data_IF_916661312352
#
_entry.id   IF_916661312352
#
_cell.length_a   1.000
_cell.length_b   1.000
_cell.length_c   1.000
_cell.angle_alpha   90.00
_cell.angle_beta   90.00
_cell.angle_gamma   90.00
#
_symmetry.space_group_name_H-M   'P 1'
#
loop_
_entity.id
_entity.type
_entity.pdbx_description
1 polymer ?
2 branched ?
3 non-polymer ?
4 non-polymer ?
#
# COMPACT_ATOMS: atom_id res chain seq x y z
N UNK A 45 25.85 -8.52 17.15
CA UNK A 45 27.21 -9.03 17.02
C UNK A 45 27.98 -8.27 15.95
N UNK A 46 29.31 -8.35 16.00
CA UNK A 46 30.15 -7.57 15.09
C UNK A 46 30.20 -8.23 13.71
N UNK A 47 30.61 -9.48 13.65
CA UNK A 47 30.52 -10.22 12.40
C UNK A 47 29.10 -10.76 12.21
N UNK A 48 28.74 -11.06 10.98
CA UNK A 48 27.45 -11.71 10.72
C UNK A 48 27.35 -12.98 11.58
N UNK A 49 28.39 -13.83 11.55
CA UNK A 49 28.42 -15.05 12.39
C UNK A 49 28.07 -14.79 13.85
N UNK A 50 28.70 -13.78 14.44
CA UNK A 50 28.39 -13.36 15.81
C UNK A 50 26.91 -12.97 15.99
N UNK A 51 26.40 -12.14 15.07
CA UNK A 51 24.98 -11.78 15.11
C UNK A 51 24.15 -13.09 15.01
N UNK A 52 24.51 -13.95 14.05
CA UNK A 52 23.74 -15.18 13.80
C UNK A 52 23.70 -16.09 15.01
N UNK A 53 24.87 -16.30 15.62
CA UNK A 53 25.01 -17.19 16.75
C UNK A 53 24.19 -16.68 17.93
N UNK A 54 24.20 -15.36 18.11
CA UNK A 54 23.38 -14.69 19.12
C UNK A 54 21.90 -14.79 18.83
N UNK A 55 21.52 -14.51 17.57
CA UNK A 55 20.11 -14.60 17.19
C UNK A 55 19.54 -16.02 17.34
N UNK A 56 20.37 -17.03 17.06
CA UNK A 56 20.01 -18.44 17.26
C UNK A 56 19.53 -18.72 18.66
N UNK A 57 20.22 -18.22 19.67
CA UNK A 57 19.69 -18.30 21.03
C UNK A 57 18.25 -17.74 21.16
N UNK A 58 18.00 -16.55 20.62
CA UNK A 58 16.70 -15.88 20.74
C UNK A 58 15.59 -16.65 20.03
N UNK A 59 15.93 -17.21 18.87
CA UNK A 59 15.04 -18.07 18.12
C UNK A 59 14.70 -19.35 18.86
N UNK A 60 15.70 -19.98 19.46
CA UNK A 60 15.47 -21.18 20.28
C UNK A 60 14.54 -20.87 21.45
N UNK A 61 14.82 -19.78 22.18
CA UNK A 61 13.98 -19.40 23.32
C UNK A 61 12.56 -19.04 22.93
N UNK A 62 12.40 -18.68 21.66
CA UNK A 62 11.09 -18.31 21.15
C UNK A 62 10.36 -19.45 20.44
N UNK A 63 10.97 -20.64 20.42
CA UNK A 63 10.26 -21.82 19.97
C UNK A 63 10.69 -22.41 18.63
N UNK A 64 11.78 -21.93 18.06
CA UNK A 64 12.28 -22.48 16.82
C UNK A 64 13.14 -23.74 17.12
N UNK A 65 12.79 -24.86 16.51
CA UNK A 65 13.58 -26.10 16.56
C UNK A 65 14.94 -25.84 15.96
N UNK A 66 15.97 -26.37 16.60
CA UNK A 66 17.34 -26.21 16.14
C UNK A 66 17.54 -26.57 14.67
N UNK A 67 16.86 -27.59 14.15
CA UNK A 67 17.09 -27.95 12.76
C UNK A 67 16.29 -27.07 11.76
N UNK A 68 15.19 -26.50 12.23
CA UNK A 68 14.55 -25.44 11.48
C UNK A 68 15.54 -24.30 11.25
N UNK A 69 16.17 -23.84 12.32
CA UNK A 69 17.09 -22.71 12.23
C UNK A 69 18.18 -23.04 11.24
N UNK A 70 18.77 -24.24 11.36
CA UNK A 70 19.94 -24.58 10.59
C UNK A 70 19.62 -24.81 9.11
N UNK A 71 18.45 -25.39 8.78
CA UNK A 71 18.10 -25.47 7.35
C UNK A 71 17.80 -24.05 6.82
N UNK A 72 17.16 -23.22 7.62
CA UNK A 72 16.90 -21.82 7.22
C UNK A 72 18.16 -21.03 6.94
N UNK A 73 19.14 -21.18 7.80
CA UNK A 73 20.38 -20.40 7.68
C UNK A 73 21.51 -21.04 6.92
N UNK A 74 21.29 -22.25 6.45
CA UNK A 74 22.28 -22.89 5.63
C UNK A 74 22.56 -22.06 4.37
N UNK A 75 23.76 -21.53 4.28
CA UNK A 75 24.21 -20.83 3.10
C UNK A 75 24.09 -19.34 3.20
N UNK A 76 23.45 -18.87 4.26
CA UNK A 76 23.08 -17.46 4.37
C UNK A 76 24.22 -16.53 4.80
N UNK A 77 24.43 -15.52 3.98
CA UNK A 77 25.35 -14.42 4.19
C UNK A 77 24.64 -13.10 3.91
N UNK A 78 25.12 -11.98 4.47
CA UNK A 78 24.44 -10.71 4.20
C UNK A 78 24.31 -10.42 2.75
N UNK A 79 23.28 -9.66 2.40
CA UNK A 79 22.96 -9.43 1.01
C UNK A 79 23.00 -7.92 0.80
N UNK A 80 24.05 -7.42 0.14
CA UNK A 80 24.21 -5.98 -0.06
C UNK A 80 23.15 -5.37 -0.92
N UNK A 81 22.44 -6.13 -1.76
CA UNK A 81 21.41 -5.47 -2.55
C UNK A 81 20.23 -5.09 -1.66
N UNK A 82 20.11 -5.78 -0.53
CA UNK A 82 19.04 -5.57 0.44
C UNK A 82 19.41 -4.37 1.29
N UNK A 83 20.68 -4.30 1.66
CA UNK A 83 21.22 -3.11 2.36
C UNK A 83 21.06 -1.83 1.53
N UNK A 84 21.44 -1.84 0.27
CA UNK A 84 21.16 -0.76 -0.63
C UNK A 84 19.67 -0.44 -0.76
N UNK A 85 18.78 -1.42 -0.93
CA UNK A 85 17.38 -1.03 -1.06
C UNK A 85 16.87 -0.35 0.21
N UNK A 86 17.37 -0.79 1.36
CA UNK A 86 16.96 -0.28 2.66
C UNK A 86 17.46 1.14 2.92
N UNK A 87 18.56 1.48 2.26
CA UNK A 87 19.24 2.77 2.42
C UNK A 87 18.68 3.75 1.40
N UNK A 88 18.08 3.24 0.32
CA UNK A 88 17.46 4.08 -0.67
C UNK A 88 16.20 4.79 -0.17
N UNK A 89 16.41 6.01 0.34
CA UNK A 89 15.34 6.95 0.68
C UNK A 89 14.94 7.69 -0.60
N UNK A 90 14.02 7.10 -1.38
CA UNK A 90 13.83 7.44 -2.80
C UNK A 90 13.76 8.93 -3.04
N UNK A 91 14.85 9.55 -3.49
CA UNK A 91 14.81 10.98 -3.78
C UNK A 91 13.73 11.21 -4.85
N UNK A 92 14.08 11.11 -6.13
CA UNK A 92 13.10 11.28 -7.20
C UNK A 92 12.03 10.17 -7.16
N UNK A 93 10.78 10.57 -6.93
CA UNK A 93 9.68 9.61 -6.75
C UNK A 93 8.62 9.81 -7.87
N UNK A 94 7.38 9.51 -7.51
CA UNK A 94 6.14 9.43 -8.32
C UNK A 94 6.15 10.15 -9.72
N UNK A 95 5.16 11.00 -10.10
CA UNK A 95 3.86 11.48 -9.62
C UNK A 95 2.88 10.34 -9.58
N UNK A 96 1.78 10.52 -8.88
CA UNK A 96 0.76 9.52 -8.86
C UNK A 96 0.36 9.20 -10.30
N UNK A 97 0.47 10.19 -11.18
CA UNK A 97 0.12 10.00 -12.57
C UNK A 97 0.93 8.86 -13.19
N UNK A 98 2.24 8.79 -12.90
CA UNK A 98 3.10 7.82 -13.57
C UNK A 98 2.83 6.45 -12.96
N UNK A 99 2.89 6.42 -11.64
CA UNK A 99 2.55 5.25 -10.85
C UNK A 99 1.24 4.59 -11.25
N UNK A 100 0.24 5.37 -11.64
CA UNK A 100 -1.06 4.82 -12.05
C UNK A 100 -1.00 4.24 -13.46
N UNK A 101 -0.11 4.76 -14.30
CA UNK A 101 0.04 4.26 -15.67
C UNK A 101 0.78 2.94 -15.67
N UNK A 102 1.52 2.68 -14.61
CA UNK A 102 2.11 1.38 -14.40
C UNK A 102 1.07 0.43 -13.91
N UNK A 103 0.41 0.82 -12.83
CA UNK A 103 -0.61 0.01 -12.21
C UNK A 103 -1.71 -0.40 -13.14
N UNK A 104 -2.09 0.49 -14.03
CA UNK A 104 -3.28 0.30 -14.82
C UNK A 104 -2.92 0.07 -16.26
N UNK A 105 -1.70 -0.41 -16.50
CA UNK A 105 -1.33 -0.83 -17.83
C UNK A 105 -2.34 -1.85 -18.35
N UNK A 106 -2.82 -1.66 -19.60
CA UNK A 106 -3.81 -2.61 -20.14
C UNK A 106 -3.31 -4.02 -20.15
N UNK A 107 -2.01 -4.22 -20.14
CA UNK A 107 -1.51 -5.59 -20.08
C UNK A 107 -1.97 -6.17 -18.73
N UNK A 108 -1.85 -5.37 -17.68
CA UNK A 108 -2.19 -5.90 -16.35
C UNK A 108 -3.70 -6.02 -16.18
N UNK A 109 -4.45 -5.06 -16.73
CA UNK A 109 -5.92 -5.17 -16.79
C UNK A 109 -6.32 -6.47 -17.48
N UNK A 110 -5.82 -6.71 -18.68
CA UNK A 110 -6.28 -7.90 -19.35
C UNK A 110 -5.78 -9.17 -18.65
N UNK A 111 -4.57 -9.19 -18.09
CA UNK A 111 -4.12 -10.42 -17.45
C UNK A 111 -5.03 -10.67 -16.23
N UNK A 112 -5.49 -9.58 -15.62
CA UNK A 112 -6.36 -9.70 -14.47
C UNK A 112 -7.73 -10.21 -14.85
N UNK A 113 -8.22 -9.81 -16.00
CA UNK A 113 -9.45 -10.40 -16.53
C UNK A 113 -9.28 -11.89 -16.86
N UNK A 114 -8.14 -12.29 -17.41
CA UNK A 114 -7.90 -13.70 -17.69
C UNK A 114 -7.88 -14.48 -16.40
N UNK A 115 -7.22 -13.94 -15.37
CA UNK A 115 -7.13 -14.64 -14.09
C UNK A 115 -8.50 -14.82 -13.46
N UNK A 116 -9.41 -13.87 -13.68
CA UNK A 116 -10.73 -13.93 -13.10
C UNK A 116 -11.54 -15.06 -13.68
N UNK A 117 -11.32 -15.30 -14.97
CA UNK A 117 -11.96 -16.39 -15.69
C UNK A 117 -11.23 -17.70 -15.36
N UNK A 118 -9.92 -17.67 -15.35
CA UNK A 118 -9.16 -18.89 -15.06
C UNK A 118 -9.45 -19.48 -13.67
N UNK A 119 -9.74 -18.62 -12.68
CA UNK A 119 -9.86 -19.05 -11.27
C UNK A 119 -11.23 -18.81 -10.72
N UNK A 120 -12.20 -18.73 -11.62
CA UNK A 120 -13.58 -18.33 -11.30
C UNK A 120 -14.30 -19.16 -10.26
N UNK A 121 -14.11 -20.47 -10.32
CA UNK A 121 -14.66 -21.38 -9.33
C UNK A 121 -14.09 -20.98 -7.96
N UNK A 122 -12.75 -20.94 -7.86
CA UNK A 122 -12.05 -20.58 -6.61
C UNK A 122 -12.45 -19.20 -6.09
N UNK A 123 -12.51 -18.23 -6.99
CA UNK A 123 -12.91 -16.90 -6.63
C UNK A 123 -14.33 -16.78 -6.18
N UNK A 124 -15.24 -17.51 -6.83
CA UNK A 124 -16.61 -17.55 -6.35
C UNK A 124 -16.68 -18.04 -4.92
N UNK A 125 -15.92 -19.09 -4.62
CA UNK A 125 -15.90 -19.66 -3.28
C UNK A 125 -15.26 -18.74 -2.23
N UNK A 126 -14.19 -18.06 -2.62
CA UNK A 126 -13.59 -17.07 -1.74
C UNK A 126 -14.55 -15.87 -1.50
N UNK A 127 -15.03 -15.28 -2.58
CA UNK A 127 -15.98 -14.15 -2.52
C UNK A 127 -17.17 -14.47 -1.64
N UNK A 128 -17.76 -15.63 -1.86
CA UNK A 128 -18.86 -16.08 -1.05
C UNK A 128 -18.44 -16.21 0.41
N UNK A 129 -17.43 -17.02 0.69
CA UNK A 129 -17.09 -17.34 2.07
C UNK A 129 -16.56 -16.16 2.89
N UNK A 130 -15.83 -15.24 2.26
CA UNK A 130 -15.18 -14.15 3.00
C UNK A 130 -15.93 -12.80 2.87
N UNK A 131 -17.02 -12.77 2.07
CA UNK A 131 -17.71 -11.54 1.70
C UNK A 131 -16.72 -10.48 1.28
N UNK A 132 -15.86 -10.83 0.36
CA UNK A 132 -14.95 -9.89 -0.25
C UNK A 132 -15.04 -9.98 -1.78
N UNK A 133 -15.24 -8.86 -2.46
CA UNK A 133 -15.40 -8.89 -3.94
C UNK A 133 -14.17 -9.48 -4.68
N UNK A 134 -14.39 -10.42 -5.59
CA UNK A 134 -13.33 -11.03 -6.35
C UNK A 134 -12.46 -10.02 -7.05
N UNK A 135 -13.06 -8.91 -7.48
CA UNK A 135 -12.35 -7.92 -8.31
C UNK A 135 -11.27 -7.24 -7.47
N UNK A 136 -11.60 -6.92 -6.21
CA UNK A 136 -10.66 -6.31 -5.31
C UNK A 136 -9.48 -7.25 -4.98
N UNK A 137 -9.78 -8.51 -4.70
CA UNK A 137 -8.74 -9.51 -4.41
C UNK A 137 -7.81 -9.69 -5.60
N UNK A 138 -8.37 -9.77 -6.80
CA UNK A 138 -7.53 -9.93 -8.00
C UNK A 138 -6.75 -8.68 -8.27
N UNK A 139 -7.31 -7.53 -7.97
CA UNK A 139 -6.55 -6.30 -8.17
C UNK A 139 -5.34 -6.18 -7.25
N UNK A 140 -5.52 -6.52 -5.96
CA UNK A 140 -4.40 -6.57 -4.98
C UNK A 140 -3.31 -7.54 -5.49
N UNK A 141 -3.76 -8.70 -5.92
CA UNK A 141 -2.90 -9.71 -6.49
C UNK A 141 -2.08 -9.23 -7.69
N UNK A 142 -2.74 -8.49 -8.58
CA UNK A 142 -2.02 -7.84 -9.68
C UNK A 142 -1.03 -6.80 -9.24
N UNK A 143 -1.44 -5.95 -8.32
CA UNK A 143 -0.58 -4.91 -7.76
C UNK A 143 0.65 -5.45 -7.00
N UNK A 144 0.41 -6.51 -6.22
CA UNK A 144 1.46 -7.05 -5.33
C UNK A 144 2.51 -7.89 -6.05
N UNK A 145 2.08 -8.76 -6.94
CA UNK A 145 3.01 -9.69 -7.55
C UNK A 145 2.73 -9.91 -9.03
N UNK A 146 1.97 -9.01 -9.67
CA UNK A 146 1.45 -9.25 -11.03
C UNK A 146 0.83 -10.67 -11.20
N UNK A 147 -0.08 -11.01 -10.31
CA UNK A 147 -0.85 -12.26 -10.36
C UNK A 147 0.04 -13.53 -10.21
N UNK A 148 1.11 -13.39 -9.44
CA UNK A 148 2.02 -14.49 -9.17
C UNK A 148 3.29 -14.44 -9.97
N UNK A 149 3.42 -13.56 -10.93
CA UNK A 149 4.53 -13.66 -11.87
C UNK A 149 5.78 -12.87 -11.47
N UNK A 150 5.63 -11.83 -10.63
CA UNK A 150 6.78 -11.10 -10.07
C UNK A 150 6.63 -11.12 -8.54
N UNK A 151 6.96 -12.25 -7.94
CA UNK A 151 6.93 -12.41 -6.50
C UNK A 151 8.16 -11.90 -5.82
N UNK A 152 9.19 -11.71 -6.61
CA UNK A 152 10.44 -11.23 -6.08
C UNK A 152 11.38 -12.39 -6.13
N UNK A 153 12.63 -12.10 -5.84
CA UNK A 153 13.70 -12.97 -6.24
C UNK A 153 14.54 -13.39 -5.04
N UNK A 154 14.19 -12.89 -3.87
CA UNK A 154 15.11 -13.01 -2.74
C UNK A 154 14.60 -13.92 -1.65
N UNK A 155 15.54 -14.55 -0.97
CA UNK A 155 15.21 -15.50 0.03
C UNK A 155 14.89 -14.66 1.20
N UNK A 156 13.71 -14.90 1.79
CA UNK A 156 13.19 -14.10 2.85
C UNK A 156 14.08 -14.18 4.09
N UNK A 157 14.63 -15.35 4.37
CA UNK A 157 15.49 -15.48 5.57
C UNK A 157 16.76 -14.66 5.41
N UNK A 158 17.34 -14.67 4.24
CA UNK A 158 18.52 -13.91 4.01
C UNK A 158 18.23 -12.41 4.06
N UNK A 159 17.16 -12.00 3.44
CA UNK A 159 16.84 -10.58 3.43
C UNK A 159 16.61 -10.03 4.80
N UNK A 160 15.84 -10.76 5.61
CA UNK A 160 15.49 -10.30 6.93
C UNK A 160 16.65 -10.45 7.89
N UNK A 161 17.50 -11.45 7.70
CA UNK A 161 18.73 -11.52 8.49
C UNK A 161 19.64 -10.32 8.23
N UNK A 162 19.90 -10.07 6.96
CA UNK A 162 20.61 -8.90 6.53
C UNK A 162 20.08 -7.62 7.22
N UNK A 163 18.77 -7.33 7.13
CA UNK A 163 18.22 -6.13 7.74
C UNK A 163 18.30 -6.15 9.29
N UNK A 164 18.23 -7.30 9.94
CA UNK A 164 18.34 -7.37 11.41
C UNK A 164 19.75 -7.05 11.88
N UNK A 165 20.70 -7.44 11.03
CA UNK A 165 22.11 -7.42 11.36
C UNK A 165 22.66 -6.04 11.12
N UNK A 166 22.22 -5.41 10.01
CA UNK A 166 22.76 -4.12 9.60
C UNK A 166 21.81 -3.17 8.85
N UNK A 167 20.50 -3.29 9.09
CA UNK A 167 19.55 -2.41 8.46
C UNK A 167 19.11 -1.26 9.36
N UNK A 168 18.37 -0.33 8.78
CA UNK A 168 17.91 0.85 9.48
C UNK A 168 16.85 0.54 10.52
N UNK A 169 16.16 -0.59 10.35
CA UNK A 169 15.00 -0.93 11.16
C UNK A 169 15.11 -2.36 11.66
N UNK A 170 16.11 -2.61 12.50
CA UNK A 170 16.38 -3.93 13.01
C UNK A 170 15.28 -4.55 13.90
N UNK A 171 14.41 -3.79 14.53
CA UNK A 171 13.43 -4.40 15.44
C UNK A 171 12.33 -5.06 14.63
N UNK A 172 11.90 -4.36 13.58
CA UNK A 172 11.02 -4.90 12.57
C UNK A 172 11.63 -6.17 12.02
N UNK A 173 12.89 -6.11 11.57
CA UNK A 173 13.48 -7.25 10.90
C UNK A 173 13.52 -8.44 11.83
N UNK A 174 13.85 -8.21 13.09
CA UNK A 174 14.00 -9.28 14.04
C UNK A 174 12.69 -9.94 14.28
N UNK A 175 11.69 -9.12 14.50
CA UNK A 175 10.30 -9.59 14.64
C UNK A 175 9.83 -10.44 13.44
N UNK A 176 10.08 -9.94 12.23
CA UNK A 176 9.66 -10.66 11.01
C UNK A 176 10.47 -11.93 10.74
N UNK A 177 11.77 -11.88 11.03
CA UNK A 177 12.64 -13.05 10.92
C UNK A 177 12.18 -14.19 11.83
N UNK A 178 11.92 -13.88 13.08
CA UNK A 178 11.38 -14.86 14.00
C UNK A 178 10.05 -15.45 13.47
N UNK A 179 9.12 -14.60 13.06
CA UNK A 179 7.87 -15.08 12.51
C UNK A 179 8.09 -15.92 11.27
N UNK A 180 9.05 -15.54 10.46
CA UNK A 180 9.36 -16.34 9.26
C UNK A 180 9.89 -17.71 9.64
N UNK A 181 10.69 -17.82 10.69
CA UNK A 181 11.15 -19.17 11.08
C UNK A 181 9.99 -20.06 11.54
N UNK A 182 8.98 -19.47 12.17
CA UNK A 182 7.81 -20.24 12.57
C UNK A 182 7.05 -20.82 11.41
N UNK A 183 7.01 -20.06 10.33
CA UNK A 183 6.35 -20.52 9.13
C UNK A 183 7.07 -21.74 8.59
N UNK A 184 8.43 -21.72 8.57
CA UNK A 184 9.20 -22.85 8.08
C UNK A 184 9.04 -24.07 8.97
N UNK A 185 9.06 -23.88 10.27
CA UNK A 185 8.71 -24.89 11.25
C UNK A 185 7.35 -25.59 11.12
N UNK A 186 6.31 -24.81 10.81
CA UNK A 186 4.97 -25.33 10.58
C UNK A 186 4.87 -26.06 9.23
N UNK A 187 5.76 -25.78 8.27
CA UNK A 187 5.79 -26.51 7.01
C UNK A 187 5.08 -25.89 5.83
N UNK A 188 4.70 -24.62 5.92
CA UNK A 188 3.94 -24.00 4.82
C UNK A 188 4.68 -23.95 3.50
N UNK A 189 5.99 -23.86 3.60
CA UNK A 189 6.85 -23.82 2.42
C UNK A 189 8.23 -24.30 2.80
N UNK A 190 8.99 -24.95 1.88
CA UNK A 190 10.40 -25.21 2.20
C UNK A 190 11.25 -23.96 2.06
N UNK A 191 12.25 -23.87 2.93
CA UNK A 191 13.16 -22.74 3.03
C UNK A 191 13.65 -22.22 1.68
N UNK A 192 13.96 -23.15 0.78
CA UNK A 192 14.46 -22.84 -0.55
C UNK A 192 13.48 -21.99 -1.41
N UNK A 193 12.18 -22.16 -1.18
CA UNK A 193 11.17 -21.47 -1.96
C UNK A 193 10.46 -20.37 -1.19
N UNK A 194 10.98 -20.04 -0.01
CA UNK A 194 10.50 -18.94 0.78
C UNK A 194 11.05 -17.62 0.20
N UNK A 195 10.42 -17.18 -0.87
CA UNK A 195 10.86 -16.07 -1.68
C UNK A 195 9.96 -14.83 -1.45
N UNK A 196 10.49 -13.67 -1.79
CA UNK A 196 9.75 -12.45 -1.67
C UNK A 196 10.65 -11.29 -2.04
N UNK A 197 10.33 -10.12 -1.54
CA UNK A 197 10.97 -8.88 -1.93
C UNK A 197 12.11 -8.56 -0.98
N UNK A 198 12.90 -7.53 -1.24
CA UNK A 198 14.03 -7.26 -0.34
C UNK A 198 13.67 -6.96 1.11
N UNK A 199 12.41 -6.60 1.36
CA UNK A 199 12.01 -6.20 2.71
C UNK A 199 11.29 -7.29 3.45
N UNK A 200 11.20 -8.47 2.85
CA UNK A 200 10.60 -9.60 3.52
C UNK A 200 9.12 -9.80 3.23
N UNK A 201 8.57 -9.06 2.27
CA UNK A 201 7.17 -9.27 1.84
C UNK A 201 7.14 -10.51 0.91
N UNK A 202 6.27 -11.48 1.24
CA UNK A 202 6.39 -12.84 0.72
C UNK A 202 5.37 -13.24 -0.32
N UNK A 203 5.80 -14.07 -1.25
CA UNK A 203 4.90 -14.76 -2.11
C UNK A 203 3.98 -13.89 -2.95
N UNK A 204 2.86 -14.50 -3.33
CA UNK A 204 1.96 -13.94 -4.29
C UNK A 204 1.16 -12.75 -3.74
N UNK A 205 1.04 -12.74 -2.43
CA UNK A 205 0.32 -11.71 -1.70
C UNK A 205 1.20 -10.60 -1.17
N UNK A 206 2.48 -10.85 -1.07
CA UNK A 206 3.43 -9.94 -0.42
C UNK A 206 3.03 -9.67 1.03
N UNK A 207 2.63 -10.74 1.72
CA UNK A 207 2.47 -10.67 3.17
C UNK A 207 3.86 -10.59 3.80
N UNK A 208 4.05 -9.72 4.78
CA UNK A 208 5.15 -9.93 5.71
C UNK A 208 4.85 -11.12 6.64
N UNK A 209 5.90 -11.74 7.19
CA UNK A 209 5.74 -12.96 8.00
C UNK A 209 4.71 -12.81 9.13
N UNK A 210 4.69 -11.73 9.89
CA UNK A 210 3.67 -11.68 10.96
C UNK A 210 2.20 -11.62 10.48
N UNK A 211 1.99 -11.00 9.34
CA UNK A 211 0.69 -10.96 8.69
C UNK A 211 0.30 -12.32 8.14
N UNK A 212 1.27 -13.00 7.56
CA UNK A 212 1.03 -14.36 7.14
C UNK A 212 0.56 -15.24 8.30
N UNK A 213 1.27 -15.14 9.40
CA UNK A 213 0.99 -16.01 10.52
C UNK A 213 -0.41 -15.76 11.04
N UNK A 214 -0.84 -14.49 11.05
CA UNK A 214 -2.15 -14.25 11.57
C UNK A 214 -3.21 -14.41 10.48
N UNK A 215 -2.94 -14.15 9.21
CA UNK A 215 -4.06 -14.11 8.25
C UNK A 215 -4.04 -15.09 7.10
N UNK A 216 -2.94 -15.80 6.88
CA UNK A 216 -2.86 -16.65 5.72
C UNK A 216 -3.77 -17.82 5.96
N UNK A 217 -4.30 -18.34 4.88
CA UNK A 217 -5.31 -19.40 4.88
C UNK A 217 -4.91 -20.57 4.00
N UNK A 218 -5.28 -21.75 4.44
CA UNK A 218 -5.13 -22.97 3.69
C UNK A 218 -6.48 -23.27 3.06
N UNK A 219 -6.65 -22.93 1.79
CA UNK A 219 -7.93 -23.03 1.08
C UNK A 219 -8.29 -24.51 0.71
N UNK A 220 -7.43 -25.21 -0.02
CA UNK A 220 -7.44 -26.68 0.00
C UNK A 220 -6.98 -26.82 1.43
N UNK A 221 -7.07 -27.90 2.16
CA UNK A 221 -6.94 -29.24 1.73
C UNK A 221 -5.78 -29.69 2.62
N UNK A 222 -4.59 -29.17 2.34
CA UNK A 222 -3.41 -29.99 2.51
C UNK A 222 -2.58 -29.68 3.72
N UNK A 223 -3.08 -28.81 4.61
CA UNK A 223 -2.34 -28.43 5.79
C UNK A 223 -1.37 -27.25 5.61
N UNK A 224 -1.13 -26.80 4.38
CA UNK A 224 -0.16 -25.73 4.15
C UNK A 224 -0.79 -24.46 3.75
N UNK A 225 -0.37 -23.38 4.40
CA UNK A 225 -0.78 -22.04 3.94
C UNK A 225 0.23 -21.55 2.95
N UNK A 226 0.10 -21.99 1.72
CA UNK A 226 1.16 -21.79 0.74
C UNK A 226 0.89 -20.59 -0.14
N UNK A 227 1.30 -19.42 0.29
CA UNK A 227 1.04 -18.22 -0.51
C UNK A 227 2.06 -18.08 -1.65
N UNK A 228 2.93 -19.07 -1.80
CA UNK A 228 3.91 -19.03 -2.86
C UNK A 228 3.48 -19.79 -4.11
N UNK A 229 2.97 -20.99 -3.92
CA UNK A 229 2.69 -21.86 -5.04
C UNK A 229 1.21 -22.11 -5.29
N UNK A 230 0.37 -21.65 -4.39
CA UNK A 230 -1.04 -22.01 -4.44
C UNK A 230 -1.92 -20.81 -4.55
N UNK A 231 -2.49 -20.61 -5.73
CA UNK A 231 -3.41 -19.50 -5.96
C UNK A 231 -4.59 -19.50 -4.98
N UNK A 232 -5.19 -20.64 -4.74
CA UNK A 232 -6.23 -20.82 -3.75
C UNK A 232 -5.91 -20.23 -2.40
N UNK A 233 -4.82 -20.71 -1.79
CA UNK A 233 -4.33 -20.17 -0.53
C UNK A 233 -4.09 -18.68 -0.64
N UNK A 234 -3.48 -18.27 -1.72
CA UNK A 234 -3.11 -16.86 -1.89
C UNK A 234 -4.35 -15.94 -1.97
N UNK A 235 -5.31 -16.29 -2.80
CA UNK A 235 -6.54 -15.52 -2.97
C UNK A 235 -7.36 -15.49 -1.70
N UNK A 236 -7.48 -16.64 -1.06
CA UNK A 236 -8.20 -16.75 0.17
C UNK A 236 -7.54 -15.92 1.28
N UNK A 237 -6.19 -15.89 1.30
CA UNK A 237 -5.45 -15.19 2.35
C UNK A 237 -5.61 -13.70 2.20
N UNK A 238 -5.61 -13.22 0.95
CA UNK A 238 -5.78 -11.80 0.67
C UNK A 238 -7.18 -11.35 1.08
N UNK A 239 -8.16 -12.13 0.69
CA UNK A 239 -9.52 -11.90 1.08
C UNK A 239 -9.69 -11.88 2.59
N UNK A 240 -9.11 -12.87 3.28
CA UNK A 240 -9.18 -12.91 4.74
C UNK A 240 -8.65 -11.64 5.38
N UNK A 241 -7.55 -11.14 4.88
CA UNK A 241 -6.96 -9.94 5.43
C UNK A 241 -7.81 -8.71 5.12
N UNK A 242 -8.31 -8.67 3.91
CA UNK A 242 -9.18 -7.58 3.53
C UNK A 242 -10.43 -7.58 4.38
N UNK A 243 -11.02 -8.74 4.61
CA UNK A 243 -12.19 -8.84 5.47
C UNK A 243 -11.87 -8.38 6.89
N UNK A 244 -10.74 -8.83 7.41
CA UNK A 244 -10.28 -8.39 8.73
C UNK A 244 -10.01 -6.90 8.70
N UNK A 245 -9.63 -6.37 7.56
CA UNK A 245 -9.34 -4.95 7.53
C UNK A 245 -10.58 -4.04 7.41
N UNK A 246 -11.80 -4.59 7.41
CA UNK A 246 -13.01 -3.80 7.35
C UNK A 246 -13.84 -3.92 6.09
N UNK A 247 -13.44 -4.76 5.14
CA UNK A 247 -14.11 -4.77 3.85
C UNK A 247 -15.62 -5.12 3.91
N UNK A 248 -16.40 -4.27 3.23
CA UNK A 248 -17.83 -4.49 3.00
C UNK A 248 -18.15 -4.81 1.55
N UNK A 249 -18.61 -6.04 1.32
CA UNK A 249 -18.84 -6.57 -0.02
C UNK A 249 -19.89 -5.76 -0.76
N UNK A 250 -19.66 -5.53 -2.05
CA UNK A 250 -20.57 -4.76 -2.90
C UNK A 250 -20.44 -3.24 -2.79
N UNK A 251 -19.80 -2.72 -1.72
CA UNK A 251 -19.68 -1.30 -1.51
C UNK A 251 -18.48 -0.74 -2.27
N UNK A 252 -18.65 0.41 -2.93
CA UNK A 252 -17.51 0.98 -3.65
C UNK A 252 -16.38 1.54 -2.76
N UNK A 253 -15.15 1.34 -3.21
CA UNK A 253 -14.01 1.93 -2.51
C UNK A 253 -14.08 3.46 -2.53
N UNK A 254 -14.75 3.97 -3.55
CA UNK A 254 -14.74 5.39 -3.78
C UNK A 254 -15.08 5.61 -5.23
N UNK A 255 -15.11 6.88 -5.62
CA UNK A 255 -15.52 7.28 -6.96
C UNK A 255 -15.14 8.74 -7.17
N UNK A 256 -14.96 9.06 -8.44
CA UNK A 256 -14.58 10.37 -8.84
C UNK A 256 -15.77 11.32 -8.71
N UNK A 257 -15.48 12.55 -8.33
CA UNK A 257 -16.49 13.56 -8.11
C UNK A 257 -16.07 14.87 -8.79
N UNK A 258 -17.02 15.79 -8.90
CA UNK A 258 -16.82 17.15 -9.43
C UNK A 258 -16.89 18.06 -8.22
N UNK A 259 -15.86 18.85 -7.99
CA UNK A 259 -15.90 19.81 -6.91
C UNK A 259 -16.43 21.14 -7.47
N UNK A 260 -17.40 21.77 -6.76
CA UNK A 260 -17.86 23.11 -7.16
C UNK A 260 -16.76 24.16 -7.01
N UNK A 261 -16.97 25.33 -7.61
CA UNK A 261 -15.96 26.41 -7.63
C UNK A 261 -15.81 27.10 -6.27
N UNK A 262 -14.60 27.58 -5.98
CA UNK A 262 -14.31 28.13 -4.68
C UNK A 262 -14.70 27.15 -3.61
N UNK A 263 -14.30 25.91 -3.83
CA UNK A 263 -14.50 24.86 -2.84
C UNK A 263 -13.42 25.03 -1.79
N UNK A 264 -13.76 24.70 -0.56
CA UNK A 264 -12.79 24.73 0.52
C UNK A 264 -11.88 23.50 0.43
N UNK A 265 -10.68 23.69 -0.08
CA UNK A 265 -9.81 22.54 -0.31
C UNK A 265 -9.21 22.04 1.02
N UNK A 266 -9.44 22.76 2.11
CA UNK A 266 -8.99 22.33 3.44
C UNK A 266 -9.53 20.98 3.82
N UNK A 267 -10.74 20.66 3.35
CA UNK A 267 -11.41 19.42 3.74
C UNK A 267 -10.95 18.18 2.97
N UNK A 268 -10.05 18.36 2.01
CA UNK A 268 -9.39 17.24 1.34
C UNK A 268 -8.28 16.68 2.21
N UNK A 269 -8.57 15.59 2.90
CA UNK A 269 -7.69 15.12 3.96
C UNK A 269 -8.24 13.84 4.52
N UNK A 270 -7.47 12.76 4.57
CA UNK A 270 -8.08 11.46 4.93
C UNK A 270 -8.45 11.37 6.41
N UNK A 271 -7.91 12.27 7.23
CA UNK A 271 -8.34 12.33 8.62
C UNK A 271 -9.70 13.01 8.75
N UNK A 272 -10.15 13.68 7.69
CA UNK A 272 -11.49 14.28 7.73
C UNK A 272 -12.53 13.45 7.01
N UNK A 273 -13.53 13.04 7.78
CA UNK A 273 -14.58 12.18 7.30
C UNK A 273 -15.93 12.84 7.50
N UNK A 274 -16.77 12.75 6.47
CA UNK A 274 -18.12 13.28 6.51
C UNK A 274 -19.00 12.35 5.76
N UNK A 275 -20.28 12.30 6.10
CA UNK A 275 -21.23 11.50 5.32
C UNK A 275 -21.40 11.92 3.86
N UNK A 276 -21.67 10.96 2.99
CA UNK A 276 -21.88 11.26 1.58
C UNK A 276 -22.96 12.33 1.37
N UNK A 277 -23.98 12.36 2.24
CA UNK A 277 -25.07 13.31 2.09
C UNK A 277 -24.64 14.73 2.40
N UNK A 278 -23.73 14.84 3.35
CA UNK A 278 -23.16 16.10 3.75
C UNK A 278 -22.10 16.66 2.78
N UNK A 279 -21.37 15.79 2.06
CA UNK A 279 -20.56 16.25 0.94
C UNK A 279 -21.49 16.72 -0.21
N UNK A 280 -22.58 16.03 -0.46
CA UNK A 280 -23.52 16.49 -1.48
C UNK A 280 -24.05 17.87 -1.06
N UNK A 281 -24.06 18.13 0.25
CA UNK A 281 -24.61 19.34 0.82
C UNK A 281 -23.68 20.54 0.83
N UNK A 282 -22.46 20.35 0.36
CA UNK A 282 -21.53 21.46 0.05
C UNK A 282 -21.33 21.60 -1.43
N UNK A 283 -22.10 20.86 -2.21
CA UNK A 283 -22.05 20.94 -3.65
C UNK A 283 -21.22 19.87 -4.37
N UNK A 284 -20.69 18.90 -3.64
CA UNK A 284 -19.94 17.84 -4.31
C UNK A 284 -20.96 17.08 -5.14
N UNK A 285 -20.69 16.96 -6.43
CA UNK A 285 -21.56 16.27 -7.39
C UNK A 285 -20.94 15.01 -8.00
N UNK A 286 -21.76 14.18 -8.65
CA UNK A 286 -21.27 13.09 -9.46
C UNK A 286 -20.35 13.64 -10.52
N UNK A 287 -19.56 12.81 -11.16
CA UNK A 287 -18.48 13.35 -11.97
C UNK A 287 -18.93 14.07 -13.25
N UNK A 288 -20.17 13.83 -13.69
CA UNK A 288 -20.75 14.59 -14.81
C UNK A 288 -21.88 15.48 -14.34
N UNK A 289 -21.72 16.06 -13.15
CA UNK A 289 -22.79 16.81 -12.50
C UNK A 289 -23.85 15.87 -11.93
N UNK A 290 -24.70 16.42 -11.06
CA UNK A 290 -25.84 15.68 -10.55
C UNK A 290 -25.59 14.99 -9.22
N UNK A 291 -26.53 14.13 -8.79
CA UNK A 291 -26.51 13.52 -7.47
C UNK A 291 -25.44 12.46 -7.28
N UNK A 292 -25.11 12.19 -6.02
CA UNK A 292 -24.22 11.10 -5.69
C UNK A 292 -25.06 9.83 -5.52
N UNK A 293 -24.46 8.66 -5.74
CA UNK A 293 -25.12 7.37 -5.49
C UNK A 293 -26.07 7.34 -4.30
N UNK A 294 -27.31 6.98 -4.61
CA UNK A 294 -28.36 6.83 -3.62
C UNK A 294 -28.12 5.58 -2.77
N UNK A 295 -28.55 5.65 -1.52
CA UNK A 295 -28.43 4.53 -0.61
C UNK A 295 -27.18 4.66 0.25
N UNK A 296 -26.27 5.54 -0.18
CA UNK A 296 -24.96 5.63 0.46
C UNK A 296 -24.92 6.82 1.40
N UNK A 297 -26.01 7.59 1.38
CA UNK A 297 -26.16 8.88 2.08
C UNK A 297 -25.40 9.00 3.37
N UNK A 298 -25.42 7.93 4.16
CA UNK A 298 -24.79 7.94 5.48
C UNK A 298 -23.36 7.41 5.58
N UNK A 299 -22.80 6.92 4.47
CA UNK A 299 -21.43 6.41 4.49
C UNK A 299 -20.41 7.49 4.76
N UNK A 300 -19.52 7.25 5.70
CA UNK A 300 -18.44 8.17 5.98
C UNK A 300 -17.55 8.23 4.74
N UNK A 301 -17.03 9.41 4.42
CA UNK A 301 -16.16 9.54 3.27
C UNK A 301 -15.22 10.68 3.41
N UNK A 302 -14.14 10.58 2.66
CA UNK A 302 -13.10 11.59 2.64
C UNK A 302 -12.83 12.01 1.23
N UNK A 303 -12.25 13.18 1.12
CA UNK A 303 -11.99 13.71 -0.19
C UNK A 303 -10.52 13.63 -0.52
N UNK A 304 -10.23 13.05 -1.69
CA UNK A 304 -8.85 12.81 -2.10
C UNK A 304 -8.46 13.55 -3.37
N UNK A 305 -7.42 14.38 -3.28
CA UNK A 305 -6.90 15.11 -4.42
C UNK A 305 -5.49 14.72 -4.70
N UNK A 306 -5.27 13.65 -5.45
CA UNK A 306 -3.89 13.13 -5.50
C UNK A 306 -2.91 13.98 -6.30
N UNK A 307 -3.41 14.94 -7.07
CA UNK A 307 -2.56 15.90 -7.77
C UNK A 307 -2.99 17.33 -7.54
N UNK A 308 -3.58 17.60 -6.37
CA UNK A 308 -4.12 18.90 -6.02
C UNK A 308 -5.35 19.35 -6.80
N UNK A 309 -5.70 20.63 -6.65
CA UNK A 309 -7.04 21.11 -7.01
C UNK A 309 -7.23 21.13 -8.53
N UNK A 310 -6.13 21.04 -9.28
CA UNK A 310 -6.25 21.03 -10.74
C UNK A 310 -6.37 19.62 -11.29
N UNK A 311 -6.24 18.61 -10.43
CA UNK A 311 -6.33 17.22 -10.86
C UNK A 311 -7.68 16.68 -10.50
N UNK A 312 -7.89 15.38 -10.68
CA UNK A 312 -9.18 14.79 -10.35
C UNK A 312 -9.44 14.67 -8.85
N UNK A 313 -10.72 14.62 -8.49
CA UNK A 313 -11.13 14.49 -7.10
C UNK A 313 -11.85 13.18 -6.89
N UNK A 314 -11.65 12.53 -5.75
CA UNK A 314 -12.35 11.32 -5.43
C UNK A 314 -12.91 11.43 -4.03
N UNK A 315 -14.12 10.95 -3.85
CA UNK A 315 -14.58 10.61 -2.51
C UNK A 315 -14.26 9.18 -2.25
N UNK A 316 -13.64 8.90 -1.11
CA UNK A 316 -13.17 7.54 -0.80
C UNK A 316 -13.84 7.07 0.45
N UNK A 317 -14.35 5.85 0.38
CA UNK A 317 -15.16 5.33 1.43
C UNK A 317 -14.40 4.32 2.23
N UNK A 318 -15.15 3.67 3.11
CA UNK A 318 -14.61 2.75 4.07
C UNK A 318 -13.69 1.68 3.46
N UNK A 319 -14.10 1.08 2.36
CA UNK A 319 -13.27 0.09 1.70
C UNK A 319 -11.92 0.59 1.20
N UNK A 320 -11.77 1.90 0.98
CA UNK A 320 -10.47 2.47 0.61
C UNK A 320 -9.50 2.40 1.79
N UNK A 321 -10.04 2.62 2.98
CA UNK A 321 -9.31 2.49 4.23
C UNK A 321 -8.93 1.02 4.49
N UNK A 322 -9.82 0.11 4.19
CA UNK A 322 -9.47 -1.32 4.20
C UNK A 322 -8.23 -1.62 3.38
N UNK A 323 -8.10 -0.96 2.25
CA UNK A 323 -7.01 -1.23 1.33
C UNK A 323 -5.75 -0.64 1.85
N UNK A 324 -5.89 0.51 2.49
CA UNK A 324 -4.74 1.22 3.08
C UNK A 324 -4.03 0.40 4.18
N UNK A 325 -4.79 -0.42 4.89
CA UNK A 325 -4.23 -1.37 5.86
C UNK A 325 -3.43 -2.44 5.18
N UNK A 326 -3.74 -2.70 3.92
CA UNK A 326 -3.02 -3.71 3.19
C UNK A 326 -1.68 -3.13 2.80
N UNK A 327 -1.71 -1.84 2.48
CA UNK A 327 -0.53 -1.12 2.04
C UNK A 327 -0.83 0.40 2.21
N UNK A 328 -0.12 1.03 3.13
CA UNK A 328 -0.53 2.34 3.63
C UNK A 328 -0.04 3.49 2.78
N UNK A 329 -0.37 3.42 1.51
CA UNK A 329 -0.13 4.48 0.56
C UNK A 329 -1.45 4.73 -0.20
N UNK A 330 -1.94 5.96 -0.12
CA UNK A 330 -3.15 6.36 -0.83
C UNK A 330 -3.00 6.21 -2.37
N UNK A 331 -1.79 6.38 -2.92
CA UNK A 331 -1.56 6.14 -4.35
C UNK A 331 -1.86 4.67 -4.71
N UNK A 332 -1.35 3.78 -3.87
CA UNK A 332 -1.61 2.35 -4.00
C UNK A 332 -3.06 2.04 -3.87
N UNK A 333 -3.75 2.59 -2.88
CA UNK A 333 -5.14 2.19 -2.69
C UNK A 333 -6.01 2.72 -3.83
N UNK A 334 -5.66 3.87 -4.38
CA UNK A 334 -6.34 4.39 -5.54
C UNK A 334 -6.10 3.49 -6.77
N UNK A 335 -4.85 3.12 -7.01
CA UNK A 335 -4.49 2.16 -8.06
C UNK A 335 -5.28 0.90 -7.92
N UNK A 336 -5.42 0.43 -6.70
CA UNK A 336 -6.10 -0.81 -6.49
C UNK A 336 -7.57 -0.68 -6.86
N UNK A 337 -8.20 0.35 -6.34
CA UNK A 337 -9.58 0.62 -6.65
C UNK A 337 -9.88 0.79 -8.12
N UNK A 338 -9.06 1.55 -8.81
CA UNK A 338 -9.27 1.72 -10.24
C UNK A 338 -8.97 0.45 -11.07
N UNK A 339 -7.95 -0.32 -10.70
CA UNK A 339 -7.68 -1.60 -11.34
C UNK A 339 -8.87 -2.53 -11.24
N UNK A 340 -9.42 -2.66 -10.05
CA UNK A 340 -10.57 -3.47 -9.85
C UNK A 340 -11.77 -3.00 -10.69
N UNK A 341 -11.99 -1.70 -10.73
CA UNK A 341 -13.03 -1.12 -11.58
C UNK A 341 -12.75 -1.43 -13.04
N UNK A 342 -11.48 -1.49 -13.42
CA UNK A 342 -11.14 -1.65 -14.82
C UNK A 342 -11.46 -3.03 -15.33
N UNK A 343 -11.67 -3.99 -14.45
CA UNK A 343 -11.86 -5.38 -14.94
C UNK A 343 -13.26 -5.49 -15.52
N UNK A 344 -14.11 -4.59 -15.05
CA UNK A 344 -15.49 -4.49 -15.50
C UNK A 344 -15.68 -3.31 -16.43
N UNK A 345 -14.59 -2.75 -16.95
CA UNK A 345 -14.70 -1.65 -17.89
C UNK A 345 -14.86 -0.28 -17.33
N UNK A 346 -14.73 -0.14 -16.02
CA UNK A 346 -14.73 1.17 -15.40
C UNK A 346 -13.30 1.61 -15.22
N UNK A 347 -13.05 2.40 -14.20
CA UNK A 347 -11.69 2.87 -13.95
C UNK A 347 -11.26 4.00 -14.85
N UNK A 348 -12.24 4.67 -15.45
CA UNK A 348 -11.93 5.77 -16.34
C UNK A 348 -12.00 7.11 -15.57
N UNK A 349 -10.97 7.93 -15.71
CA UNK A 349 -10.88 9.21 -15.01
C UNK A 349 -11.29 10.36 -15.93
N UNK A 350 -12.33 11.08 -15.52
CA UNK A 350 -12.88 12.21 -16.28
C UNK A 350 -11.99 13.46 -16.24
N UNK A 351 -11.68 13.96 -15.05
CA UNK A 351 -10.77 15.08 -14.94
C UNK A 351 -9.30 14.80 -15.33
N UNK A 352 -8.76 15.64 -16.21
CA UNK A 352 -7.38 15.48 -16.67
C UNK A 352 -6.36 15.59 -15.56
N UNK A 353 -5.23 14.93 -15.79
CA UNK A 353 -4.09 15.03 -14.91
C UNK A 353 -3.32 16.31 -15.25
N UNK A 354 -2.89 17.06 -14.23
CA UNK A 354 -2.10 18.26 -14.51
C UNK A 354 -0.85 17.94 -15.27
N UNK A 355 -0.58 18.69 -16.33
CA UNK A 355 0.62 18.48 -17.11
C UNK A 355 1.88 18.91 -16.37
N UNK A 356 1.79 20.01 -15.62
CA UNK A 356 2.92 20.56 -14.87
C UNK A 356 3.41 19.48 -13.89
N UNK A 357 2.78 19.40 -12.73
CA UNK A 357 2.89 18.27 -11.80
C UNK A 357 4.20 17.46 -11.79
N UNK A 358 5.15 17.90 -10.97
CA UNK A 358 6.40 17.17 -10.86
C UNK A 358 6.66 16.86 -9.41
N UNK A 359 6.73 15.56 -9.07
CA UNK A 359 6.94 15.14 -7.68
C UNK A 359 8.20 15.70 -7.10
N UNK A 360 8.11 16.07 -5.82
CA UNK A 360 9.25 16.61 -5.09
C UNK A 360 10.12 15.43 -4.63
N UNK A 361 11.42 15.55 -4.87
CA UNK A 361 12.41 14.60 -4.41
C UNK A 361 12.46 14.58 -2.88
N UNK A 362 13.22 13.67 -2.28
CA UNK A 362 13.35 13.66 -0.81
C UNK A 362 14.06 14.93 -0.32
N UNK A 363 15.08 15.37 -1.04
CA UNK A 363 15.81 16.57 -0.69
C UNK A 363 14.92 17.83 -0.67
N UNK A 364 14.16 18.08 -1.72
CA UNK A 364 13.31 19.25 -1.75
C UNK A 364 12.03 19.10 -0.88
N UNK A 365 11.68 17.91 -0.40
CA UNK A 365 10.58 17.81 0.58
C UNK A 365 11.10 18.30 1.91
N UNK A 366 12.36 18.00 2.18
CA UNK A 366 13.00 18.44 3.41
C UNK A 366 13.20 19.93 3.32
N UNK A 367 13.63 20.40 2.16
CA UNK A 367 13.83 21.83 2.02
C UNK A 367 12.50 22.59 2.20
N UNK A 368 11.41 21.98 1.72
CA UNK A 368 10.10 22.63 1.76
C UNK A 368 9.69 22.73 3.23
N UNK A 369 9.96 21.69 4.00
CA UNK A 369 9.57 21.67 5.38
C UNK A 369 10.34 22.73 6.12
N UNK A 370 11.59 22.93 5.70
CA UNK A 370 12.42 23.91 6.38
C UNK A 370 11.90 25.30 6.03
N UNK A 371 11.60 25.55 4.75
CA UNK A 371 11.10 26.85 4.33
C UNK A 371 9.74 27.17 4.99
N UNK A 372 8.97 26.13 5.27
CA UNK A 372 7.68 26.28 5.88
C UNK A 372 7.89 26.77 7.30
N UNK A 373 8.71 26.04 8.05
CA UNK A 373 8.97 26.40 9.42
C UNK A 373 9.53 27.83 9.54
N UNK A 374 10.26 28.28 8.52
CA UNK A 374 10.91 29.56 8.60
C UNK A 374 9.94 30.74 8.31
N UNK A 375 8.77 30.41 7.78
CA UNK A 375 7.76 31.44 7.53
C UNK A 375 6.62 31.32 8.53
N UNK A 376 6.89 30.64 9.63
CA UNK A 376 5.97 30.55 10.74
C UNK A 376 4.96 29.43 10.62
N UNK A 377 4.91 28.76 9.47
CA UNK A 377 3.95 27.65 9.27
C UNK A 377 4.61 26.31 9.63
N UNK A 378 4.39 25.85 10.84
CA UNK A 378 5.11 24.71 11.33
C UNK A 378 4.59 23.38 10.74
N UNK A 379 5.48 22.60 10.05
CA UNK A 379 5.12 21.29 9.50
C UNK A 379 5.39 20.13 10.43
N UNK A 380 5.76 20.43 11.66
CA UNK A 380 6.29 19.44 12.58
C UNK A 380 7.79 19.16 12.39
N UNK A 381 8.18 17.93 12.73
CA UNK A 381 9.55 17.46 12.53
C UNK A 381 9.89 17.41 11.07
N UNK A 382 11.07 17.91 10.75
CA UNK A 382 11.55 17.88 9.39
C UNK A 382 12.03 16.47 9.08
N UNK A 383 11.15 15.67 8.50
CA UNK A 383 11.40 14.26 8.28
C UNK A 383 11.43 13.88 6.80
N UNK A 384 11.24 14.85 5.91
CA UNK A 384 11.10 14.57 4.48
C UNK A 384 9.80 13.87 4.07
N UNK A 385 8.87 13.73 5.02
CA UNK A 385 7.62 13.02 4.79
C UNK A 385 6.37 13.92 4.92
N UNK A 386 5.74 14.16 3.78
CA UNK A 386 4.54 14.96 3.73
C UNK A 386 3.33 14.26 4.39
N UNK A 387 3.23 14.37 5.72
CA UNK A 387 2.11 13.79 6.45
C UNK A 387 1.03 14.83 6.68
N UNK A 388 0.13 14.51 7.60
CA UNK A 388 -0.96 15.41 7.93
C UNK A 388 -0.44 16.71 8.55
N UNK A 389 0.74 16.65 9.16
CA UNK A 389 1.28 17.81 9.86
C UNK A 389 1.88 18.83 8.92
N UNK A 390 2.63 18.32 7.95
CA UNK A 390 3.18 19.14 6.87
C UNK A 390 2.07 19.75 5.99
N UNK A 391 1.11 18.92 5.58
CA UNK A 391 0.00 19.37 4.75
C UNK A 391 -0.71 20.57 5.40
N UNK A 392 -0.93 20.48 6.71
CA UNK A 392 -1.56 21.55 7.46
C UNK A 392 -0.78 22.86 7.29
N UNK A 393 0.56 22.76 7.27
CA UNK A 393 1.44 23.89 7.06
C UNK A 393 1.48 24.35 5.62
N UNK A 394 1.41 23.41 4.69
CA UNK A 394 1.34 23.78 3.27
C UNK A 394 0.07 24.61 3.08
N UNK A 395 -1.07 24.08 3.53
CA UNK A 395 -2.34 24.81 3.42
C UNK A 395 -2.32 26.23 4.02
N UNK A 396 -1.77 26.41 5.22
CA UNK A 396 -1.70 27.76 5.79
C UNK A 396 -0.79 28.61 4.95
N UNK A 397 0.21 27.97 4.37
CA UNK A 397 1.11 28.70 3.52
C UNK A 397 0.44 29.08 2.21
N UNK A 398 -0.41 28.19 1.67
CA UNK A 398 -1.05 28.41 0.36
C UNK A 398 -2.08 29.57 0.52
N UNK A 399 -2.84 29.50 1.60
CA UNK A 399 -3.74 30.59 2.00
C UNK A 399 -3.09 31.96 2.10
N UNK A 400 -1.92 32.04 2.76
CA UNK A 400 -1.14 33.27 2.83
C UNK A 400 -0.76 33.80 1.44
N UNK A 401 -0.73 32.93 0.42
CA UNK A 401 -0.39 33.35 -0.93
C UNK A 401 -1.66 33.60 -1.77
N UNK A 402 -2.81 33.26 -1.21
CA UNK A 402 -4.03 33.38 -1.96
C UNK A 402 -4.33 32.21 -2.85
N UNK A 403 -3.56 31.14 -2.69
CA UNK A 403 -3.67 29.95 -3.52
C UNK A 403 -4.67 28.97 -2.89
N UNK A 404 -5.27 28.10 -3.71
CA UNK A 404 -6.11 27.05 -3.16
C UNK A 404 -5.37 26.17 -2.20
N UNK A 405 -6.03 25.92 -1.09
CA UNK A 405 -5.43 25.25 0.02
C UNK A 405 -5.64 23.75 -0.08
N UNK A 406 -5.13 23.12 -1.14
CA UNK A 406 -5.20 21.66 -1.30
C UNK A 406 -4.18 20.95 -0.41
N UNK A 407 -3.10 21.64 -0.07
CA UNK A 407 -2.11 21.04 0.80
C UNK A 407 -1.26 20.10 0.00
N UNK A 408 -1.14 20.41 -1.27
CA UNK A 408 -0.44 19.58 -2.21
C UNK A 408 0.79 20.35 -2.62
N UNK A 409 1.98 19.90 -2.16
CA UNK A 409 3.23 20.62 -2.41
C UNK A 409 3.62 20.57 -3.85
N UNK A 410 3.87 21.72 -4.46
CA UNK A 410 4.29 21.75 -5.87
C UNK A 410 5.71 22.28 -6.01
N UNK A 411 6.36 21.99 -7.15
CA UNK A 411 7.61 22.74 -7.41
C UNK A 411 7.41 24.28 -7.37
N UNK A 412 6.27 24.78 -7.88
CA UNK A 412 5.95 26.24 -7.91
C UNK A 412 5.88 26.87 -6.50
N UNK A 413 5.33 26.15 -5.54
CA UNK A 413 5.30 26.60 -4.14
C UNK A 413 6.70 26.68 -3.56
N UNK A 414 7.57 25.71 -3.91
CA UNK A 414 8.94 25.75 -3.41
C UNK A 414 9.67 26.98 -4.01
N UNK A 415 9.28 27.39 -5.22
CA UNK A 415 9.79 28.64 -5.80
C UNK A 415 9.33 29.94 -5.06
N UNK A 416 8.04 30.05 -4.74
CA UNK A 416 7.53 31.21 -3.99
C UNK A 416 8.23 31.38 -2.65
N UNK A 417 8.71 30.27 -2.11
CA UNK A 417 9.41 30.26 -0.83
C UNK A 417 10.89 30.62 -1.00
N UNK A 418 11.21 31.31 -2.09
CA UNK A 418 12.57 31.82 -2.32
C UNK A 418 12.53 33.10 -3.17
X LIG B 1 7.15 -1.15 -7.86
X LIG B 1 5.57 -4.14 -11.38
X LIG B 1 9.48 -1.27 -9.05
X LIG B 1 6.02 -4.43 -7.25
X LIG B 1 4.45 -0.87 -12.36
X LIG B 1 5.36 -5.23 -13.52
X LIG B 1 6.76 -0.06 -6.90
X LIG B 1 5.47 -2.84 -10.59
X LIG B 1 8.13 -0.65 -8.94
X LIG B 1 6.05 -2.97 -9.17
X LIG B 1 5.38 -4.13 -8.50
X LIG B 1 5.48 -5.35 -9.42
X LIG B 1 4.74 -6.49 -8.84
X LIG B 1 5.68 -0.90 -12.21
X LIG B 1 6.67 0.07 -12.97
X LIG B 1 6.27 -1.88 -11.31
X LIG B 1 7.83 0.25 -9.72
X LIG B 1 5.03 -4.09 -12.73
X LIG B 1 5.93 -1.74 -8.40
X LIG B 1 3.39 -5.99 -8.92
X LIG B 1 4.88 -5.10 -10.66
X LIG B 1 7.60 -1.84 -7.35
X LIG B 1 7.50 0.56 -6.81
X LIG B 1 5.98 0.42 -7.26
X LIG B 1 6.54 -0.44 -6.03
X LIG B 1 6.52 -4.41 -11.43
X LIG B 1 4.54 -2.52 -10.55
X LIG B 1 10.07 -0.97 -9.70
X LIG B 1 9.72 -1.94 -8.48
X LIG B 1 4.41 -3.90 -8.34
X LIG B 1 4.54 -5.67 -13.83
X LIG B 1 5.90 -4.95 -14.28
X LIG B 1 5.87 -5.88 -12.98
X LIG B 1 7.02 -3.19 -9.25
X LIG B 1 7.23 -1.91 -11.21
X LIG B 1 6.45 -5.59 -9.56
X LIG B 1 4.99 -6.65 -7.94
X LIG B 1 4.85 -7.30 -9.40
X LIG B 1 2.90 -6.52 -9.45
X LIG B 1 6.41 0.13 -13.91
X LIG B 1 6.64 0.96 -12.55
X LIG B 1 7.60 -0.30 -12.91
X LIG B 2 5.13 -4.45 -6.11
X LIG B 2 5.89 -5.16 -4.98
X LIG B 2 5.12 -5.14 -3.66
X LIG B 2 4.54 -3.75 -3.36
X LIG B 2 3.81 -3.24 -4.61
X LIG B 2 3.09 -1.89 -4.50
X LIG B 2 7.49 -7.03 -5.34
X LIG B 2 7.75 -8.49 -5.75
X LIG B 2 6.13 -6.51 -5.38
X LIG B 2 5.97 -5.53 -2.59
X LIG B 2 3.68 -3.95 -2.23
X LIG B 2 4.77 -3.18 -5.69
X LIG B 2 3.49 -1.05 -5.58
X LIG B 2 8.37 -6.32 -4.98
X LIG B 2 4.33 -4.96 -6.33
X LIG B 2 6.76 -4.70 -4.85
X LIG B 2 4.38 -5.78 -3.71
X LIG B 2 5.24 -3.13 -3.13
X LIG B 2 3.15 -3.90 -4.85
X LIG B 2 3.32 -1.48 -3.66
X LIG B 2 2.13 -2.04 -4.54
X LIG B 2 8.64 -8.57 -6.15
X LIG B 2 7.68 -9.07 -4.96
X LIG B 2 7.07 -8.77 -6.41
X LIG B 2 5.45 -7.03 -5.64
X LIG B 2 6.10 -6.39 -2.63
X LIG B 2 3.87 -4.77 -1.86
X LIG B 2 3.82 -0.31 -5.26
X LIG C 1 -2.83 -25.24 0.97
X LIG D 1 2.62 -3.94 4.95
X LIG D 1 1.75 -5.02 5.50
X LIG D 1 0.91 -4.46 6.64
X LIG D 1 1.83 -3.89 7.72
X LIG D 1 2.92 -2.97 7.15
X LIG D 1 4.04 -2.72 8.14
X LIG D 1 0.93 -6.95 4.25
X LIG D 1 0.00 -7.42 3.17
X LIG D 1 0.93 -5.64 4.50
X LIG D 1 3.25 -4.44 3.79
X LIG D 1 0.09 -5.50 7.16
X LIG D 1 1.04 -3.16 8.66
X LIG D 1 3.54 -3.48 5.94
X LIG D 1 5.31 -2.59 7.51
X LIG D 1 1.67 -7.74 4.90
X LIG D 1 2.06 -3.19 4.69
X LIG D 1 2.34 -5.71 5.88
X LIG D 1 0.35 -3.75 6.29
X LIG D 1 2.25 -4.63 8.18
X LIG D 1 2.51 -2.11 6.94
X LIG D 1 3.86 -1.91 8.64
X LIG D 1 4.08 -3.48 8.76
X LIG D 1 0.21 -6.94 2.34
X LIG D 1 -0.92 -7.22 3.43
X LIG D 1 0.11 -8.38 3.04
X LIG D 1 0.38 -5.11 4.00
X LIG D 1 3.80 -3.82 3.46
X LIG D 1 -0.55 -5.15 7.66
X LIG D 1 1.48 -3.08 9.41
X LIG D 1 5.27 -2.95 6.69
#
# INVERSE_FOLDING_TARGET
>A
GSHMQKNPTVEYNQPAAPLQTKAPFSGAGPAASVPAGAPNEAQPGQSFEQWRDAFRQQALAGGIDAQTFDRAFAGVQPDPAVVEADRSQPEFTRPVWKYLEGALDPLRVRQGQARLAQHARILGEVDARYAVDADAVVAIWGMESNYGSHMGNKNVIRSLATLAYEGRRPEFAHAQLLAALKILQHGDVPASFMIGSWAGAMGQTQFIPTTHNQYAVDFDGDGKRDIWGSPGDALASTANYLKASGWIAGQPWGFEVRLPAGFDYSLAELTIRKPLGEWQGMGVQGVNGGPLPSGLSGEQASLLLPAGHRGPAFLVLHNFRAILKYNNSSAYALAVGLLADSFKGGGRIVGAWPLDDVPLSRSQRIELQRQLAARGHDPGAVDGIIGANTRKAIRACQQEFGWPADGYPTPALLDRLRTP
>B hetero
1 NM9 C3A C1 N3A O4 O7 C1B C3B C2 C3E C3 C4 C5 C6 C7 C8 N2 OCA O1 O3 O6 O5 H3A H3B1 H3B2 H3B3 H1 H2 H3A1 H3A2 H4 H1B1 H1B2 H1B3 H3 HN2 H5 H61 H62 HO6 H81 H82 H83
2 NAG C1 C2 C3 C4 C5 C6 C7 C8 N2 O3 O4 O5 O6 O7 H1 H2 H3 H4 H5 H61 H62 H81 H82 H83 HN2 HO3 HO4 HO6
>C hetero
1 CA CA
>D hetero
1 NAG C1 C2 C3 C4 C5 C6 C7 C8 N2 O1 O3 O4 O5 O6 O7 H1 H2 H3 H4 H5 H61 H62 H81 H82 H83 HN2 HO1 HO3 HO4 HO6
#
